data_IF_167454178663
#
_entry.id   IF_167454178663
#
_cell.length_a   1.000
_cell.length_b   1.000
_cell.length_c   1.000
_cell.angle_alpha   90.00
_cell.angle_beta   90.00
_cell.angle_gamma   90.00
#
_symmetry.space_group_name_H-M   'P 1'
#
loop_
_entity.id
_entity.type
_entity.pdbx_description
1 polymer ?
#
# COMPACT_ATOMS: atom_id res chain seq x y z
N UNK A 1 15.63 50.01 -12.10
CA UNK A 1 14.53 49.78 -11.13
C UNK A 1 13.60 49.40 -12.14
N UNK A 2 13.69 47.51 -12.20
CA UNK A 2 12.62 46.80 -13.16
C UNK A 2 12.52 45.69 -12.30
N UNK A 3 11.70 45.80 -11.29
CA UNK A 3 10.33 45.02 -10.79
C UNK A 3 9.43 44.56 -12.03
N UNK A 4 9.96 43.76 -13.01
CA UNK A 4 9.21 42.76 -13.65
C UNK A 4 8.66 41.71 -13.71
N UNK A 5 7.32 41.57 -12.88
CA UNK A 5 6.68 40.37 -12.68
C UNK A 5 7.16 39.40 -12.45
N UNK A 6 7.34 38.67 -11.29
CA UNK A 6 7.44 37.67 -11.14
C UNK A 6 6.25 36.78 -10.19
N UNK A 7 5.52 36.95 -11.23
CA UNK A 7 3.71 36.34 -11.49
C UNK A 7 4.79 34.38 -11.18
N UNK A 8 4.84 34.30 -9.63
CA UNK A 8 4.74 32.79 -9.09
C UNK A 8 3.59 32.27 -9.92
N UNK A 9 4.07 31.20 -11.42
CA UNK A 9 2.92 30.13 -11.66
C UNK A 9 3.03 29.05 -10.83
N UNK A 10 2.20 29.53 -9.57
CA UNK A 10 2.01 28.01 -8.19
C UNK A 10 0.67 27.77 -8.87
N UNK A 11 0.97 26.13 -8.91
CA UNK A 11 0.16 25.35 -9.13
C UNK A 11 -1.21 25.70 -8.66
N UNK A 12 -2.62 25.75 -9.41
CA UNK A 12 -3.63 26.06 -8.56
C UNK A 12 -4.28 24.76 -7.45
N UNK A 13 -4.77 24.93 -6.13
CA UNK A 13 -4.50 24.17 -5.34
C UNK A 13 -5.17 22.94 -5.22
N UNK A 14 -6.70 23.06 -6.24
CA UNK A 14 -7.38 21.79 -6.59
C UNK A 14 -6.41 20.83 -7.40
N UNK A 15 -5.62 21.23 -8.36
CA UNK A 15 -4.65 20.66 -9.21
C UNK A 15 -3.65 20.02 -8.47
N UNK A 16 -2.83 20.47 -7.56
CA UNK A 16 -1.98 20.53 -6.55
C UNK A 16 -2.99 18.89 -5.74
N UNK A 17 -4.22 19.58 -4.87
CA UNK A 17 -4.51 18.40 -4.35
C UNK A 17 -4.70 16.87 -5.15
N UNK A 18 -5.25 16.83 -6.47
CA UNK A 18 -5.47 15.77 -7.79
C UNK A 18 -4.40 15.00 -7.62
N UNK A 19 -2.92 15.93 -8.01
CA UNK A 19 -1.56 15.47 -8.00
C UNK A 19 -1.40 14.28 -7.15
N UNK A 20 -1.48 15.11 -5.29
CA UNK A 20 -1.61 14.44 -4.69
C UNK A 20 -1.73 13.14 -4.25
N UNK A 21 -2.91 13.18 -4.60
CA UNK A 21 -3.85 12.22 -4.37
C UNK A 21 -4.51 10.97 -5.27
N UNK A 22 -3.59 11.30 -6.34
CA UNK A 22 -3.34 10.13 -7.17
C UNK A 22 -1.85 9.46 -7.15
N UNK A 23 -1.58 9.87 -6.06
CA UNK A 23 0.03 9.04 -5.65
C UNK A 23 0.04 8.08 -5.06
N UNK A 24 0.91 6.94 -5.10
CA UNK A 24 1.03 6.12 -4.25
C UNK A 24 1.81 6.48 -2.75
N UNK A 25 2.02 6.45 -1.54
CA UNK A 25 2.39 6.49 -0.11
C UNK A 25 4.12 7.08 -0.85
N UNK A 26 4.82 6.46 -1.32
CA UNK A 26 6.48 6.36 -1.82
C UNK A 26 6.35 7.37 -2.49
N UNK A 27 5.22 8.03 -3.64
CA UNK A 27 5.84 8.89 -4.40
C UNK A 27 5.18 10.34 -3.52
N UNK A 28 3.66 10.00 -2.84
CA UNK A 28 3.69 11.27 -2.14
C UNK A 28 4.31 11.74 -0.93
N UNK A 29 5.14 11.11 -0.17
CA UNK A 29 6.37 11.45 0.62
C UNK A 29 7.40 11.87 0.06
N UNK A 30 7.89 11.66 -1.38
CA UNK A 30 8.96 12.24 -2.64
C UNK A 30 8.51 13.77 -2.57
N UNK A 31 7.43 13.40 -2.87
CA UNK A 31 6.60 15.13 -3.47
C UNK A 31 6.79 16.03 -2.33
N UNK A 32 6.10 15.56 -0.87
CA UNK A 32 6.18 16.09 0.37
C UNK A 32 7.14 17.06 0.89
N UNK A 33 8.90 15.84 0.12
CA UNK A 33 9.96 16.48 0.59
C UNK A 33 10.69 17.58 -0.91
N UNK A 34 9.61 17.97 -1.77
CA UNK A 34 10.31 19.20 -2.80
C UNK A 34 10.23 20.22 -1.78
N UNK A 35 9.04 20.37 -1.41
CA UNK A 35 9.20 22.10 -0.93
C UNK A 35 8.03 22.04 0.29
N UNK A 36 7.92 23.75 0.90
CA UNK A 36 6.89 23.63 2.08
C UNK A 36 5.41 23.30 1.70
N UNK A 37 4.93 24.00 0.77
CA UNK A 37 3.64 23.50 -0.09
C UNK A 37 3.71 22.58 -0.64
N UNK A 38 3.67 21.68 -0.81
CA UNK A 38 3.70 20.04 -1.27
C UNK A 38 4.24 19.59 0.12
N UNK A 39 5.34 19.42 1.25
CA UNK A 39 4.96 19.02 2.85
C UNK A 39 3.93 19.20 3.55
N UNK A 40 3.30 20.80 3.70
CA UNK A 40 1.62 20.68 4.03
C UNK A 40 0.69 20.26 3.18
N UNK A 41 0.55 20.00 1.95
CA UNK A 41 -0.56 19.61 1.35
C UNK A 41 -0.45 17.78 1.17
N UNK A 42 0.76 17.24 0.75
CA UNK A 42 0.78 15.73 1.20
C UNK A 42 0.62 15.41 2.65
N UNK A 43 0.77 16.23 3.77
CA UNK A 43 0.57 15.91 5.29
C UNK A 43 -0.85 16.28 5.42
N UNK A 44 -1.76 16.48 4.20
CA UNK A 44 -3.13 16.76 4.77
C UNK A 44 -3.73 15.54 4.97
N UNK A 45 -4.90 15.46 6.21
CA UNK A 45 -5.73 14.65 6.75
C UNK A 45 -6.50 13.52 5.50
N UNK A 46 -7.09 14.79 4.88
CA UNK A 46 -8.03 14.21 3.59
C UNK A 46 -7.63 13.02 2.76
N UNK A 47 -6.05 13.70 2.37
CA UNK A 47 -5.25 12.48 1.43
C UNK A 47 -4.77 11.36 2.09
N UNK A 48 -4.51 11.05 3.27
CA UNK A 48 -4.45 9.97 4.33
C UNK A 48 -6.23 9.25 4.07
N UNK A 49 -6.73 9.77 4.55
CA UNK A 49 -8.53 9.26 4.36
C UNK A 49 -8.62 8.50 3.08
N UNK A 50 -8.28 9.05 2.03
CA UNK A 50 -8.52 8.68 0.43
C UNK A 50 -7.61 7.76 0.68
N UNK A 51 -6.38 7.53 0.95
CA UNK A 51 -5.63 6.34 0.60
C UNK A 51 -5.96 5.56 1.65
N UNK A 52 -6.39 5.09 2.91
CA UNK A 52 -6.77 4.30 3.61
C UNK A 52 -8.00 3.72 3.23
N UNK A 53 -8.83 4.43 2.51
CA UNK A 53 -10.22 3.74 2.07
C UNK A 53 -10.06 3.32 0.54
N UNK A 54 -8.57 3.48 0.01
CA UNK A 54 -8.51 2.71 -1.26
C UNK A 54 -8.05 1.49 -0.89
N UNK A 55 -6.84 1.58 -0.21
CA UNK A 55 -6.35 0.68 0.05
C UNK A 55 -6.97 -0.33 1.13
N UNK A 56 -7.31 -0.04 1.87
CA UNK A 56 -8.52 -0.88 2.98
C UNK A 56 -9.99 -0.36 3.14
N UNK A 57 -10.67 -0.81 1.65
CA UNK A 57 -11.63 -0.73 1.76
C UNK A 57 -13.30 -1.16 3.04
N UNK A 58 -13.10 -2.37 3.12
CA UNK A 58 -14.07 -2.89 4.34
C UNK A 58 -13.36 -2.72 5.16
N UNK A 59 -12.39 -1.71 6.11
CA UNK A 59 -11.87 -1.30 7.03
C UNK A 59 -12.15 0.26 7.67
N UNK A 60 -12.29 0.67 6.18
CA UNK A 60 -13.19 2.60 6.36
C UNK A 60 -14.15 2.46 6.48
N UNK A 61 -15.17 1.33 5.88
CA UNK A 61 -16.50 0.91 5.95
C UNK A 61 -17.04 0.78 7.64
N UNK A 62 -16.11 -0.23 8.79
CA UNK A 62 -16.47 -0.18 9.95
C UNK A 62 -15.69 1.09 10.25
N UNK A 63 -15.15 1.54 10.15
CA UNK A 63 -14.40 3.05 10.79
C UNK A 63 -15.92 4.23 10.41
N UNK A 64 -16.41 3.79 9.42
CA UNK A 64 -17.27 5.49 9.27
C UNK A 64 -18.74 4.96 9.86
N UNK A 65 -18.80 3.61 10.09
CA UNK A 65 -19.81 2.61 11.35
C UNK A 65 -19.68 3.49 12.58
N UNK A 66 -18.70 3.43 13.56
CA UNK A 66 -18.36 3.87 14.67
C UNK A 66 -18.19 5.21 14.81
N UNK A 67 -18.85 6.09 14.15
CA UNK A 67 -18.62 7.52 14.12
C UNK A 67 -18.92 8.01 15.42
N UNK A 68 -18.66 7.63 16.69
CA UNK A 68 -19.10 8.02 18.60
C UNK A 68 -17.75 7.96 19.02
N UNK A 69 -16.62 8.02 18.07
CA UNK A 69 -15.12 8.12 18.96
C UNK A 69 -14.40 9.63 18.16
N UNK A 70 -13.30 10.04 19.36
CA UNK A 70 -12.34 10.63 19.05
C UNK A 70 -11.50 10.09 17.84
N UNK A 71 -11.62 11.02 16.56
CA UNK A 71 -10.95 10.15 15.40
C UNK A 71 -9.26 10.55 15.86
N UNK A 72 -8.65 9.25 15.54
CA UNK A 72 -7.10 9.57 15.33
C UNK A 72 -6.88 9.78 13.91
N UNK A 73 -5.76 10.88 13.72
CA UNK A 73 -5.70 11.26 12.39
C UNK A 73 -5.47 10.27 11.23
N UNK A 74 -5.94 10.47 10.30
CA UNK A 74 -6.08 9.58 9.12
C UNK A 74 -4.64 8.62 9.11
N UNK A 75 -3.56 9.84 8.87
CA UNK A 75 -2.18 9.90 8.72
C UNK A 75 -1.58 8.74 10.01
N UNK A 76 -1.84 8.89 10.89
CA UNK A 76 -1.10 8.30 12.02
C UNK A 76 -2.32 6.75 12.26
N UNK A 77 -3.25 6.73 11.76
CA UNK A 77 -4.11 5.37 11.59
C UNK A 77 -3.44 4.94 10.31
N UNK A 78 -3.03 5.28 9.13
CA UNK A 78 -2.48 4.70 8.31
C UNK A 78 -1.36 4.08 8.53
N UNK A 79 -0.35 5.11 8.95
CA UNK A 79 0.60 4.49 9.81
C UNK A 79 1.03 3.39 10.39
N UNK A 80 0.08 3.29 11.45
CA UNK A 80 0.11 2.60 12.26
C UNK A 80 -0.12 1.02 12.01
N UNK A 81 -1.44 1.25 11.00
CA UNK A 81 -2.18 0.16 9.82
C UNK A 81 -1.10 -0.72 8.89
N UNK A 82 -0.51 0.14 8.64
CA UNK A 82 0.92 -0.46 8.09
C UNK A 82 1.82 -1.26 8.24
N UNK A 83 1.58 -0.52 9.33
CA UNK A 83 3.22 -1.50 10.29
C UNK A 83 2.73 -2.54 10.85
N UNK A 84 1.66 -2.32 11.31
CA UNK A 84 0.82 -3.99 12.05
C UNK A 84 0.40 -4.72 10.41
N UNK A 85 0.19 -4.50 9.26
CA UNK A 85 0.24 -5.35 8.28
C UNK A 85 1.21 -5.80 7.92
N UNK A 86 2.88 -4.92 7.97
CA UNK A 86 3.87 -5.14 7.92
C UNK A 86 4.54 -6.47 8.61
N UNK A 87 4.07 -6.47 10.10
CA UNK A 87 4.53 -7.18 10.99
C UNK A 87 3.82 -9.05 10.85
N UNK A 88 2.54 -8.38 10.32
CA UNK A 88 1.85 -10.05 9.59
C UNK A 88 2.45 -10.82 8.49
N UNK A 89 2.38 -9.82 7.64
CA UNK A 89 3.25 -10.31 6.26
C UNK A 89 4.68 -11.12 6.51
N UNK A 90 5.61 -10.27 7.86
CA UNK A 90 6.65 -10.79 8.32
C UNK A 90 6.68 -11.94 8.92
N UNK A 91 5.72 -12.33 9.63
CA UNK A 91 5.05 -13.58 9.98
C UNK A 91 5.09 -14.67 9.04
N UNK A 92 4.39 -14.21 7.78
CA UNK A 92 4.46 -15.43 6.57
C UNK A 92 5.24 -15.41 6.24
N UNK A 93 6.41 -14.44 5.62
CA UNK A 93 7.54 -14.66 5.37
C UNK A 93 8.68 -15.26 5.90
N UNK A 94 8.94 -15.36 7.01
CA UNK A 94 9.57 -15.97 8.30
C UNK A 94 9.11 -17.45 8.03
N UNK A 95 8.02 -17.89 8.44
CA UNK A 95 6.71 -19.29 8.22
C UNK A 95 7.65 -19.70 7.11
N UNK A 96 7.50 -19.16 5.50
CA UNK A 96 7.76 -19.43 4.38
C UNK A 96 9.32 -19.79 4.33
N UNK A 97 10.11 -18.90 4.97
CA UNK A 97 11.28 -19.27 4.92
C UNK A 97 11.91 -20.85 5.62
N UNK A 98 11.05 -20.77 6.77
CA UNK A 98 11.49 -21.71 7.79
C UNK A 98 10.99 -23.29 6.86
N UNK A 99 10.07 -22.98 6.63
CA UNK A 99 9.70 -24.35 5.62
C UNK A 99 10.30 -24.77 4.05
N UNK A 100 11.18 -23.77 4.06
CA UNK A 100 12.08 -24.13 2.69
C UNK A 100 12.89 -25.48 2.72
N UNK A 101 13.03 -26.17 2.23
CA UNK A 101 14.05 -27.19 2.05
C UNK A 101 14.64 -27.19 0.35
N UNK A 102 15.58 -27.18 0.05
CA UNK A 102 16.66 -26.95 -1.07
C UNK A 102 15.77 -25.74 -2.39
N UNK A 103 15.02 -24.88 -1.65
CA UNK A 103 14.52 -23.79 -2.37
C UNK A 103 13.16 -24.48 -3.17
N UNK A 104 12.45 -25.61 -2.15
CA UNK A 104 10.90 -26.42 -2.61
C UNK A 104 10.27 -25.92 -0.84
N UNK A 105 9.13 -25.94 -1.73
CA UNK A 105 8.28 -26.43 0.11
C UNK A 105 6.87 -26.83 -0.15
N UNK A 106 6.69 -27.86 0.59
CA UNK A 106 5.53 -28.62 0.50
C UNK A 106 4.27 -28.21 0.26
N UNK A 107 3.63 -28.69 -0.58
CA UNK A 107 1.86 -28.21 -0.93
C UNK A 107 1.14 -27.56 -0.05
N UNK A 108 1.51 -28.54 1.37
CA UNK A 108 0.51 -27.80 2.90
C UNK A 108 0.93 -26.89 3.27
N UNK A 109 2.11 -26.57 3.30
CA UNK A 109 2.38 -25.33 3.82
C UNK A 109 2.42 -24.31 2.94
N UNK A 110 2.62 -24.21 1.57
CA UNK A 110 2.69 -23.23 0.54
C UNK A 110 1.24 -22.97 0.67
N UNK A 111 0.13 -24.25 0.88
CA UNK A 111 -1.51 -23.66 0.59
C UNK A 111 -1.88 -22.72 2.09
N UNK A 112 -1.22 -23.44 3.44
CA UNK A 112 -1.25 -22.80 4.60
C UNK A 112 -0.87 -21.04 4.12
N UNK A 113 0.26 -20.92 4.07
CA UNK A 113 0.75 -19.24 3.80
C UNK A 113 -0.11 -18.78 3.42
N UNK A 114 -0.70 -19.19 1.47
CA UNK A 114 -1.91 -18.22 0.82
C UNK A 114 -2.89 -18.30 1.57
N UNK A 115 -3.62 -19.02 2.67
CA UNK A 115 -4.98 -19.13 3.52
C UNK A 115 -4.52 -18.00 4.38
N UNK A 116 -3.37 -18.03 5.20
CA UNK A 116 -2.92 -16.82 6.31
C UNK A 116 -3.04 -15.50 5.76
N UNK A 117 -2.62 -15.36 4.25
CA UNK A 117 -2.81 -14.28 3.39
C UNK A 117 -4.17 -13.45 4.09
N UNK A 118 -5.55 -14.43 3.45
CA UNK A 118 -6.59 -14.50 3.03
C UNK A 118 -7.43 -13.69 4.75
N UNK A 119 -6.56 -14.76 5.38
CA UNK A 119 -7.30 -14.81 7.15
C UNK A 119 -6.68 -13.30 7.59
N UNK A 120 -5.94 -12.59 6.92
CA UNK A 120 -5.23 -11.42 8.16
C UNK A 120 -5.73 -10.08 6.67
N UNK A 121 -6.92 -10.63 5.87
CA UNK A 121 -7.14 -9.46 5.00
C UNK A 121 -6.68 -9.00 4.13
N UNK A 122 -5.83 -8.87 3.66
CA UNK A 122 -4.23 -8.49 2.68
C UNK A 122 -5.23 -7.62 1.37
N UNK A 123 -4.86 -6.55 1.13
CA UNK A 123 -5.66 -6.12 -0.44
C UNK A 123 -4.57 -5.87 -1.03
N UNK A 124 -4.49 -5.56 -2.25
CA UNK A 124 -3.59 -5.87 -3.25
C UNK A 124 -2.30 -5.07 -3.22
N UNK A 125 -2.65 -3.93 -2.89
CA UNK A 125 -1.78 -3.25 -2.71
C UNK A 125 -0.74 -3.69 -1.56
N UNK A 126 -1.54 -4.54 0.03
CA UNK A 126 -0.06 -5.59 0.60
C UNK A 126 0.14 -6.32 -0.21
N UNK A 127 -0.36 -7.25 -0.65
CA UNK A 127 0.31 -8.13 -1.44
C UNK A 127 1.48 -7.56 -2.24
N UNK A 128 1.12 -6.78 -3.32
CA UNK A 128 2.55 -5.78 -4.22
C UNK A 128 3.39 -5.31 -2.81
N UNK A 129 2.81 -4.75 -1.90
CA UNK A 129 4.10 -3.79 -1.57
C UNK A 129 4.76 -5.55 -1.02
N UNK A 130 4.45 -6.12 0.11
CA UNK A 130 5.22 -6.99 0.71
C UNK A 130 5.41 -8.36 0.30
N UNK A 131 5.06 -9.21 -0.71
CA UNK A 131 5.60 -10.06 -1.39
C UNK A 131 5.70 -9.63 -2.64
N UNK A 132 5.24 -9.13 -3.41
CA UNK A 132 5.94 -8.63 -4.92
C UNK A 132 7.10 -7.87 -5.36
N UNK A 133 8.08 -8.39 -4.34
CA UNK A 133 9.33 -7.76 -4.81
C UNK A 133 10.44 -8.50 -5.29
N UNK A 134 11.54 -7.67 -5.51
CA UNK A 134 12.52 -8.41 -6.50
C UNK A 134 13.03 -8.92 -5.97
N UNK A 135 13.39 -8.46 -4.38
CA UNK A 135 14.16 -9.27 -3.54
C UNK A 135 14.06 -10.58 -2.71
N UNK A 136 12.21 -10.60 -2.61
CA UNK A 136 11.96 -11.71 -2.13
C UNK A 136 12.56 -12.89 -2.99
N UNK A 137 12.24 -14.32 -2.57
CA UNK A 137 12.51 -15.69 -3.41
C UNK A 137 11.14 -15.49 -4.21
N UNK A 138 11.19 -16.51 -5.21
CA UNK A 138 10.65 -16.66 -6.24
C UNK A 138 8.94 -17.28 -5.64
N UNK A 139 9.09 -18.08 -4.87
CA UNK A 139 8.05 -18.85 -3.92
C UNK A 139 7.28 -17.67 -3.30
N UNK A 140 7.74 -17.08 -2.40
CA UNK A 140 7.18 -16.00 -1.36
C UNK A 140 6.20 -14.91 -2.89
N UNK A 141 7.12 -14.47 -3.80
CA UNK A 141 6.48 -13.68 -5.25
C UNK A 141 5.11 -14.75 -5.84
N UNK A 142 5.57 -15.85 -5.96
CA UNK A 142 4.30 -16.76 -6.28
C UNK A 142 3.16 -17.14 -5.26
N UNK A 143 3.09 -17.12 -4.14
CA UNK A 143 2.36 -16.97 -2.93
C UNK A 143 1.47 -15.90 -3.25
N UNK A 144 1.66 -14.61 -3.47
CA UNK A 144 1.64 -13.40 -3.30
C UNK A 144 0.40 -13.29 -4.74
N UNK A 145 0.95 -14.27 -5.60
CA UNK A 145 0.63 -13.85 -6.88
C UNK A 145 -1.10 -14.67 -7.35
N UNK A 146 -0.43 -16.00 -6.30
CA UNK A 146 -1.63 -17.03 -6.47
C UNK A 146 -2.90 -16.57 -5.75
N UNK A 147 -2.74 -15.91 -4.31
CA UNK A 147 -3.60 -14.92 -3.51
C UNK A 147 -4.08 -13.73 -4.04
N UNK A 148 -3.47 -13.18 -5.19
CA UNK A 148 -4.44 -12.08 -6.16
C UNK A 148 -5.25 -12.96 -6.68
N UNK A 149 -4.84 -13.51 -7.63
CA UNK A 149 -5.66 -14.28 -8.63
C UNK A 149 -6.83 -15.18 -8.07
N UNK A 150 -6.80 -15.59 -7.34
CA UNK A 150 -7.77 -16.75 -6.55
C UNK A 150 -8.81 -16.13 -5.42
N UNK A 151 -7.94 -15.34 -4.59
CA UNK A 151 -8.94 -15.03 -3.54
C UNK A 151 -9.32 -13.67 -3.49
N UNK A 152 -8.36 -12.50 -4.27
CA UNK A 152 -8.55 -11.41 -4.74
C UNK A 152 -9.60 -11.10 -6.06
N UNK A 153 -9.63 -12.24 -6.82
CA UNK A 153 -10.38 -12.45 -7.88
C UNK A 153 -9.24 -11.81 -9.10
N UNK A 154 -9.03 -11.30 -8.89
CA UNK A 154 -7.93 -10.04 -9.98
C UNK A 154 -7.74 -10.83 -11.39
N UNK A 155 -7.88 -10.12 -12.31
CA UNK A 155 -7.46 -10.76 -13.56
C UNK A 155 -5.89 -10.58 -13.92
N UNK A 156 -5.27 -11.82 -14.22
CA UNK A 156 -4.21 -11.72 -14.07
C UNK A 156 -3.60 -11.30 -15.09
N UNK A 157 -3.65 -10.48 -16.62
CA UNK A 157 -3.18 -9.80 -17.13
C UNK A 157 -2.76 -8.29 -16.52
N UNK A 158 -3.56 -8.06 -15.80
CA UNK A 158 -3.26 -6.60 -15.04
C UNK A 158 -2.30 -6.95 -13.49
N UNK A 159 -1.95 -7.94 -13.06
CA UNK A 159 -1.04 -8.09 -12.59
C UNK A 159 0.22 -8.30 -12.71
N UNK A 160 0.39 -8.75 -14.05
CA UNK A 160 1.31 -8.93 -14.56
C UNK A 160 2.24 -8.02 -15.77
N UNK A 161 1.31 -6.74 -15.74
CA UNK A 161 1.77 -6.01 -15.96
C UNK A 161 2.61 -4.70 -15.34
N UNK A 162 1.63 -4.75 -13.87
CA UNK A 162 2.41 -4.10 -12.83
C UNK A 162 3.55 -4.66 -12.06
N UNK A 163 3.79 -6.44 -11.98
CA UNK A 163 5.05 -6.58 -11.88
C UNK A 163 6.20 -6.71 -12.99
N UNK A 164 6.70 -5.43 -13.22
CA UNK A 164 7.94 -5.45 -14.15
C UNK A 164 8.83 -5.70 -13.49
N UNK A 165 9.02 -7.83 -13.64
CA UNK A 165 10.42 -7.97 -13.27
C UNK A 165 11.55 -7.81 -14.14
N UNK A 166 12.24 -6.88 -13.35
CA UNK A 166 13.64 -6.28 -13.70
C UNK A 166 14.76 -6.76 -12.42
#
# INVERSE_FOLDING_TARGET
>A
MDSSLSSQESIPDDIALKIASSLQVGDLCSLGSCSRFWWELCGSDYIWESLCKKRWPVLALEIESYNNQPHEEWRVFYIRKHNEMAGKAKGIIDFVNHCLAFESIEVGNYLKAVRDLDSILFGFEDVYTFFLKSKHNVLLNLIGLHYCLIWLGLPGGGILLTVHWK
#
